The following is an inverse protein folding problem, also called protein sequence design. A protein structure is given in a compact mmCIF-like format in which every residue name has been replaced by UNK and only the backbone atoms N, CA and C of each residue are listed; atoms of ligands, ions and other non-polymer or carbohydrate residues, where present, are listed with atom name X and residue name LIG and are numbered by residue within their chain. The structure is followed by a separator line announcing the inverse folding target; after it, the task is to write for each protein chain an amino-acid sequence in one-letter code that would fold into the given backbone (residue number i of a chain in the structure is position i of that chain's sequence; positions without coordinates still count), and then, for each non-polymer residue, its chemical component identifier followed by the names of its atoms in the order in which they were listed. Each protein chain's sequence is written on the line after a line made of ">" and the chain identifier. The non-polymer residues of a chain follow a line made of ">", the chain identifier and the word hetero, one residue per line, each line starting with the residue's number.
data_IF_831965466987
#
_entry.id   IF_831965466987
#
_cell.length_a   1.000
_cell.length_b   1.000
_cell.length_c   1.000
_cell.angle_alpha   90.00
_cell.angle_beta   90.00
_cell.angle_gamma   90.00
#
_symmetry.space_group_name_H-M   'P 1'
#
loop_
_entity.id
_entity.type
_entity.pdbx_description
1 polymer ?
#
# COMPACT_ATOMS: atom_id res chain seq x y z
N UNK A 1 -24.51 23.96 -19.25
CA UNK A 1 -24.10 23.09 -17.75
C UNK A 1 -24.25 21.71 -18.31
N UNK A 2 -24.20 21.06 -19.40
CA UNK A 2 -23.83 20.07 -20.35
C UNK A 2 -21.90 19.65 -20.03
N UNK A 3 -21.22 20.78 -20.23
CA UNK A 3 -19.62 20.80 -19.91
C UNK A 3 -19.20 20.50 -18.75
N UNK A 4 -19.96 20.65 -17.37
CA UNK A 4 -19.46 20.75 -16.29
C UNK A 4 -19.35 19.51 -15.73
N UNK A 5 -21.21 18.39 -16.03
CA UNK A 5 -21.08 16.69 -15.93
C UNK A 5 -20.24 16.42 -16.80
N UNK A 6 -20.17 16.95 -17.89
CA UNK A 6 -19.19 15.80 -18.65
C UNK A 6 -17.52 15.78 -18.26
N UNK A 7 -17.13 17.11 -17.32
CA UNK A 7 -16.22 17.07 -16.68
C UNK A 7 -15.50 16.18 -15.44
N UNK A 8 -17.05 15.94 -15.01
CA UNK A 8 -16.93 15.53 -13.33
C UNK A 8 -16.70 14.01 -13.76
N UNK A 9 -17.67 13.28 -14.57
CA UNK A 9 -17.24 12.09 -14.96
C UNK A 9 -15.73 11.55 -15.43
N UNK A 10 -14.75 12.48 -15.77
CA UNK A 10 -13.99 11.94 -16.02
C UNK A 10 -13.03 12.32 -14.69
N UNK A 11 -13.44 13.25 -14.05
CA UNK A 11 -12.19 13.37 -12.76
C UNK A 11 -12.33 11.44 -11.80
N UNK A 12 -13.30 11.08 -11.77
CA UNK A 12 -12.82 9.91 -11.38
C UNK A 12 -11.69 8.74 -11.83
N UNK A 13 -11.44 8.99 -13.48
CA UNK A 13 -10.84 8.44 -13.62
C UNK A 13 -9.76 8.63 -14.03
N UNK A 14 -9.47 10.01 -13.97
CA UNK A 14 -8.38 10.64 -13.60
C UNK A 14 -7.61 10.07 -12.04
N UNK A 15 -8.70 10.17 -11.28
CA UNK A 15 -8.03 10.26 -9.76
C UNK A 15 -7.92 8.36 -9.65
N UNK A 16 -8.43 7.64 -10.17
CA UNK A 16 -7.76 6.08 -10.20
C UNK A 16 -6.93 5.96 -10.62
N UNK A 17 -6.25 6.68 -12.08
CA UNK A 17 -5.21 6.40 -13.00
C UNK A 17 -4.05 6.89 -12.29
N UNK A 18 -4.01 8.40 -11.46
CA UNK A 18 -3.27 8.88 -10.82
C UNK A 18 -3.04 8.07 -9.29
N UNK A 19 -3.76 7.50 -8.26
CA UNK A 19 -3.65 6.28 -6.93
C UNK A 19 -3.24 5.00 -7.92
N UNK A 20 -3.14 4.39 -8.95
CA UNK A 20 -2.85 3.78 -9.14
C UNK A 20 -0.88 3.92 -9.53
N UNK A 21 -0.50 4.82 -10.60
CA UNK A 21 -0.24 5.37 -10.71
C UNK A 21 1.41 5.51 -9.48
N UNK A 22 0.63 6.55 -8.70
CA UNK A 22 1.10 6.76 -7.66
C UNK A 22 1.61 5.24 -6.81
N UNK A 23 0.59 4.70 -6.23
CA UNK A 23 0.85 3.67 -5.70
C UNK A 23 1.80 2.67 -6.50
N UNK A 24 1.85 2.38 -7.59
CA UNK A 24 2.89 1.50 -8.21
C UNK A 24 4.41 2.13 -8.55
N UNK A 25 4.39 3.28 -8.77
CA UNK A 25 5.63 3.88 -8.61
C UNK A 25 6.36 4.11 -6.70
N UNK A 26 5.44 4.31 -5.81
CA UNK A 26 5.76 4.58 -4.71
C UNK A 26 5.57 3.27 -4.01
N UNK A 27 5.31 2.07 -4.65
CA UNK A 27 5.65 0.65 -4.18
C UNK A 27 7.14 -0.03 -4.66
N UNK A 28 7.19 0.40 -6.06
CA UNK A 28 8.49 -0.03 -7.17
C UNK A 28 9.37 -0.45 -6.25
N UNK A 29 10.42 0.33 -5.42
CA UNK A 29 11.46 -0.32 -4.32
C UNK A 29 11.25 -1.09 -3.24
N UNK A 30 9.78 -1.23 -3.14
CA UNK A 30 9.22 -2.51 -1.94
C UNK A 30 9.40 -3.77 -3.05
N UNK A 31 9.07 -3.88 -4.18
CA UNK A 31 9.14 -4.95 -5.42
C UNK A 31 10.51 -5.52 -5.80
N UNK A 32 11.36 -4.33 -5.47
CA UNK A 32 12.86 -4.50 -5.79
C UNK A 32 13.27 -5.45 -4.23
N UNK A 33 12.94 -5.11 -3.45
CA UNK A 33 13.53 -5.63 -2.15
C UNK A 33 13.07 -7.13 -2.03
N UNK A 34 12.22 -7.49 -2.82
CA UNK A 34 11.39 -9.02 -3.10
C UNK A 34 12.35 -9.79 -3.86
N UNK A 35 13.06 -9.01 -5.60
CA UNK A 35 13.79 -10.21 -6.12
C UNK A 35 14.76 -10.74 -5.95
N UNK A 36 15.88 -9.90 -5.04
CA UNK A 36 16.88 -10.71 -4.32
C UNK A 36 16.85 -11.64 -3.32
N UNK A 37 17.41 -12.71 -3.23
CA UNK A 37 16.89 -13.48 -2.28
C UNK A 37 17.36 -13.37 -0.67
N UNK A 38 18.85 -12.73 -0.32
CA UNK A 38 18.94 -12.44 0.64
C UNK A 38 18.01 -11.34 1.51
N UNK A 39 17.40 -10.05 0.36
CA UNK A 39 16.58 -9.01 0.68
C UNK A 39 15.34 -9.24 0.67
N UNK A 40 14.73 -10.62 0.27
CA UNK A 40 13.17 -10.64 0.64
C UNK A 40 13.32 -11.90 1.91
N UNK A 41 14.51 -12.74 1.85
CA UNK A 41 14.74 -13.44 4.04
C UNK A 41 14.33 -11.55 4.72
N UNK A 42 15.28 -10.83 4.79
CA UNK A 42 15.14 -9.73 5.79
C UNK A 42 13.88 -8.81 6.04
N UNK A 43 13.26 -8.88 4.35
CA UNK A 43 11.60 -8.23 4.11
C UNK A 43 10.91 -8.85 4.65
N UNK A 44 10.97 -10.45 4.66
CA UNK A 44 9.40 -11.25 5.38
C UNK A 44 10.19 -11.15 7.16
N UNK A 45 11.11 -11.44 7.50
CA UNK A 45 11.59 -10.92 8.86
C UNK A 45 10.85 -9.67 9.32
N UNK A 46 11.02 -8.56 8.64
CA UNK A 46 10.58 -7.12 9.05
C UNK A 46 9.37 -7.18 8.93
N UNK A 47 8.26 -7.84 8.24
CA UNK A 47 7.27 -7.98 8.15
C UNK A 47 6.10 -8.63 9.33
N UNK A 48 7.35 -9.95 9.85
CA UNK A 48 6.70 -10.37 10.81
C UNK A 48 7.02 -9.72 12.09
N UNK A 49 7.84 -8.81 11.95
CA UNK A 49 7.93 -8.48 13.17
C UNK A 49 6.95 -7.39 13.54
N UNK A 50 6.20 -6.70 12.75
CA UNK A 50 5.53 -5.90 12.57
C UNK A 50 4.34 -6.65 13.23
N UNK A 51 3.45 -7.61 12.32
CA UNK A 51 2.61 -8.50 12.56
C UNK A 51 2.67 -9.11 14.05
N UNK A 52 3.40 -9.19 14.00
CA UNK A 52 3.76 -9.56 15.68
C UNK A 52 3.61 -8.41 17.11
N UNK A 53 4.23 -7.17 16.62
CA UNK A 53 4.17 -6.41 17.55
C UNK A 53 2.09 -5.65 17.23
N UNK A 54 1.84 -5.48 16.10
CA UNK A 54 0.50 -4.89 15.82
C UNK A 54 -0.20 -6.56 17.32
N UNK A 55 -0.23 -7.08 16.40
CA UNK A 55 -0.65 -8.18 17.19
C UNK A 55 -0.77 -8.18 18.90
N UNK A 56 0.39 -7.98 19.58
CA UNK A 56 1.12 -7.75 20.87
C UNK A 56 0.17 -6.55 21.02
N UNK A 57 -0.22 -5.34 20.32
CA UNK A 57 -0.58 -4.15 20.71
C UNK A 57 -2.14 -4.35 20.96
N UNK A 58 -2.51 -4.93 19.64
CA UNK A 58 -4.15 -5.48 19.81
C UNK A 58 -4.09 -6.19 21.57
N UNK A 59 -3.62 -7.34 21.73
CA UNK A 59 -3.20 -8.26 22.69
C UNK A 59 -3.80 -7.43 23.97
N UNK A 60 -2.42 -6.12 24.14
CA UNK A 60 -2.76 -5.49 25.13
C UNK A 60 -3.84 -4.55 25.36
N UNK A 61 -4.17 -4.09 24.46
CA UNK A 61 -5.99 -3.80 23.71
C UNK A 61 -7.23 -3.98 24.19
N UNK A 62 -6.87 -5.21 24.01
CA UNK A 62 -8.38 -6.20 24.39
C UNK A 62 -8.08 -6.80 25.98
N UNK A 63 -7.18 -7.28 26.37
CA UNK A 63 -7.36 -7.83 27.75
C UNK A 63 -7.39 -9.61 27.66
N UNK A 64 -7.21 -9.89 26.40
CA UNK A 64 -7.14 -11.42 26.19
C UNK A 64 -5.46 -11.79 25.96
#
# INVERSE_FOLDING_TARGET
>A
MSNFWNNLYKFPRFLTTVLIGFFLTTLKPIFKLLKKKERKILFVILVLIIIGTIYKTIKLMTGT
#
